data_IF_223414712570
#
_entry.id   IF_223414712570
#
_cell.length_a   1.000
_cell.length_b   1.000
_cell.length_c   1.000
_cell.angle_alpha   90.00
_cell.angle_beta   90.00
_cell.angle_gamma   90.00
#
_symmetry.space_group_name_H-M   'P 1'
#
loop_
_entity.id
_entity.type
_entity.pdbx_description
1 polymer ?
#
# COMPACT_ATOMS: atom_id res chain seq x y z
N UNK A 1 -2.99 18.41 -6.95
CA UNK A 1 -2.26 17.06 -7.72
C UNK A 1 -0.97 17.69 -7.97
N UNK A 2 0.16 17.34 -7.58
CA UNK A 2 1.47 17.37 -7.71
C UNK A 2 2.13 16.11 -8.50
N UNK A 3 3.46 16.24 -9.40
CA UNK A 3 4.20 15.17 -9.82
C UNK A 3 5.19 15.42 -8.51
N UNK A 4 5.59 14.28 -7.84
CA UNK A 4 6.71 13.84 -7.08
C UNK A 4 7.53 13.06 -7.22
N UNK A 5 9.05 13.39 -7.16
CA UNK A 5 10.41 12.41 -7.69
C UNK A 5 10.63 11.75 -5.91
N UNK A 6 10.69 10.63 -6.04
CA UNK A 6 10.93 9.23 -4.97
C UNK A 6 12.16 9.17 -5.14
N UNK A 7 13.00 8.50 -4.41
CA UNK A 7 13.94 7.26 -4.78
C UNK A 7 13.92 6.49 -4.13
N UNK A 8 13.45 5.23 -4.55
CA UNK A 8 13.22 4.09 -3.58
C UNK A 8 13.89 2.66 -3.70
N UNK A 9 13.63 1.63 -3.41
CA UNK A 9 14.56 0.51 -3.25
C UNK A 9 12.97 -0.71 -2.83
N UNK A 10 12.12 -0.35 -3.25
CA UNK A 10 11.09 -1.31 -3.35
C UNK A 10 11.40 -2.39 -4.29
N UNK A 11 12.42 -2.23 -5.70
CA UNK A 11 12.29 -3.20 -6.52
C UNK A 11 13.70 -3.99 -6.02
N UNK A 12 14.44 -3.96 -4.96
CA UNK A 12 15.49 -4.42 -4.72
C UNK A 12 16.50 -3.27 -5.48
N UNK A 13 16.72 -2.49 -6.52
CA UNK A 13 17.19 -1.22 -6.91
C UNK A 13 17.11 -0.34 -6.72
N UNK A 14 17.87 0.90 -6.29
CA UNK A 14 18.00 2.67 -5.81
C UNK A 14 17.51 2.96 -7.48
N UNK A 15 16.13 2.97 -7.61
CA UNK A 15 15.69 3.67 -8.59
C UNK A 15 15.02 4.97 -8.26
N UNK A 16 14.75 6.16 -9.44
CA UNK A 16 14.23 7.00 -9.19
C UNK A 16 12.88 7.41 -9.33
N UNK A 17 11.63 7.48 -9.31
CA UNK A 17 10.45 7.01 -9.53
C UNK A 17 9.76 8.44 -9.45
N UNK A 18 9.19 8.75 -10.80
CA UNK A 18 8.06 10.13 -10.72
C UNK A 18 6.65 9.26 -10.61
N UNK A 19 5.98 9.99 -9.85
CA UNK A 19 4.31 10.03 -9.35
C UNK A 19 3.33 11.02 -9.18
N UNK A 20 2.12 10.65 -9.79
CA UNK A 20 0.91 11.79 -9.28
C UNK A 20 0.77 11.71 -8.04
N UNK A 21 0.35 12.42 -7.22
CA UNK A 21 0.22 12.71 -5.73
C UNK A 21 -0.68 13.55 -5.34
N UNK A 22 -1.88 12.95 -5.03
CA UNK A 22 -3.06 13.78 -4.42
C UNK A 22 -2.53 14.34 -3.21
N UNK A 23 -2.74 16.07 -2.81
CA UNK A 23 -1.52 16.68 -1.89
C UNK A 23 -3.11 17.17 -0.98
N UNK A 24 -4.49 16.69 -1.36
CA UNK A 24 -5.62 17.29 -0.66
C UNK A 24 -6.30 16.42 0.39
N UNK A 25 -6.14 14.54 0.18
CA UNK A 25 -6.54 13.73 0.18
C UNK A 25 -6.42 13.30 1.94
N UNK A 26 -7.16 13.43 2.62
CA UNK A 26 -6.95 12.74 3.97
C UNK A 26 -7.03 11.41 4.01
N UNK A 27 -7.20 10.73 3.34
CA UNK A 27 -6.99 9.16 3.06
C UNK A 27 -6.31 8.86 2.15
N UNK A 28 -4.87 8.46 2.00
CA UNK A 28 -3.89 8.37 1.47
C UNK A 28 -4.22 7.01 0.33
N UNK A 29 -5.44 6.65 0.67
CA UNK A 29 -5.86 5.23 -0.12
C UNK A 29 -7.02 5.29 -1.02
N UNK A 30 -7.68 6.75 -0.48
CA UNK A 30 -9.18 6.93 -1.28
C UNK A 30 -9.03 7.37 -3.00
N UNK A 31 -7.91 7.51 -3.43
CA UNK A 31 -7.59 7.70 -4.80
C UNK A 31 -7.04 6.11 -5.36
N UNK A 32 -7.50 5.09 -4.50
CA UNK A 32 -7.01 3.58 -5.22
C UNK A 32 -7.45 4.10 -6.77
N UNK A 33 -6.64 3.26 -7.62
CA UNK A 33 -6.73 3.71 -8.83
C UNK A 33 -8.46 2.81 -9.30
N UNK A 34 -9.50 2.89 -9.78
CA UNK A 34 -10.41 2.84 -10.01
C UNK A 34 -11.10 1.23 -10.10
N UNK A 35 -9.98 0.60 -10.08
CA UNK A 35 -11.12 -1.04 -10.55
C UNK A 35 -11.05 -1.70 -8.88
N UNK A 36 -10.68 -1.49 -7.35
CA UNK A 36 -10.79 -2.01 -6.13
C UNK A 36 -12.08 -1.77 -5.32
N UNK A 37 -12.99 -2.29 -5.58
CA UNK A 37 -14.27 -2.58 -4.91
C UNK A 37 -14.36 -2.29 -2.85
N UNK A 38 -15.05 -1.95 -2.31
CA UNK A 38 -14.93 -1.60 -1.09
C UNK A 38 -14.54 -2.43 -0.57
N UNK A 39 -14.59 -3.87 -0.41
CA UNK A 39 -13.60 -5.21 0.17
C UNK A 39 -12.45 -5.40 0.36
N UNK A 40 -12.47 -4.98 -0.57
CA UNK A 40 -10.49 -4.70 -1.60
C UNK A 40 -10.08 -3.79 -1.02
N UNK A 41 -10.48 -3.15 -0.99
CA UNK A 41 -10.08 -1.33 -0.06
C UNK A 41 -9.58 -1.30 1.22
N UNK A 42 -10.46 -2.01 2.09
CA UNK A 42 -10.73 -2.94 3.27
C UNK A 42 -9.12 -3.34 3.71
N UNK A 43 -9.43 -4.90 2.46
CA UNK A 43 -8.69 -5.58 2.32
C UNK A 43 -7.09 -4.68 2.56
N UNK A 44 -7.16 -4.25 1.40
CA UNK A 44 -5.47 -3.93 0.91
C UNK A 44 -4.72 -2.74 2.43
N UNK A 45 -5.93 -1.93 2.91
CA UNK A 45 -5.49 -0.80 4.07
C UNK A 45 -5.13 -1.77 5.24
N UNK A 46 -5.41 -2.94 5.31
CA UNK A 46 -5.33 -3.93 6.46
C UNK A 46 -4.04 -4.49 6.53
N UNK A 47 -3.94 -5.20 5.19
CA UNK A 47 -2.49 -5.35 4.57
C UNK A 47 -1.45 -4.71 4.47
N UNK A 48 -1.25 -3.30 4.16
CA UNK A 48 -0.80 -2.54 4.93
C UNK A 48 -0.23 -1.57 6.25
N UNK A 49 -1.53 -2.21 6.79
CA UNK A 49 -1.48 -1.93 8.63
C UNK A 49 -0.09 -3.39 8.52
N UNK A 50 -0.51 -4.31 8.50
CA UNK A 50 0.30 -5.61 9.01
C UNK A 50 1.76 -4.86 8.29
N UNK A 51 2.09 -4.76 7.20
CA UNK A 51 3.66 -4.36 6.08
C UNK A 51 4.01 -3.40 7.38
N UNK A 52 3.54 -2.82 7.61
CA UNK A 52 3.78 -1.00 8.35
C UNK A 52 4.35 -2.10 9.83
N UNK A 53 3.62 -2.65 10.63
CA UNK A 53 3.57 -3.11 11.90
C UNK A 53 4.78 -4.29 12.20
N UNK A 54 4.85 -5.00 10.83
CA UNK A 54 5.80 -6.02 10.60
C UNK A 54 7.79 -5.53 11.15
N UNK A 55 8.23 -5.87 11.83
CA UNK A 55 9.33 -5.75 11.40
C UNK A 55 10.38 -5.57 10.49
N UNK A 56 10.09 -6.61 9.61
CA UNK A 56 10.94 -6.35 8.14
C UNK A 56 9.98 -5.68 7.13
N UNK A 57 9.04 -5.00 7.20
CA UNK A 57 8.57 -4.58 6.36
C UNK A 57 7.78 -5.23 5.33
N UNK A 58 7.45 -6.40 5.69
CA UNK A 58 7.11 -7.70 4.86
C UNK A 58 5.47 -8.41 5.30
N UNK A 59 4.81 -9.18 4.57
CA UNK A 59 4.18 -9.93 4.98
C UNK A 59 3.91 -10.92 4.28
N UNK A 60 4.05 -12.31 4.79
CA UNK A 60 3.97 -13.49 4.10
C UNK A 60 2.40 -13.67 3.12
N UNK A 61 2.95 -14.36 1.54
CA UNK A 61 1.10 -14.56 1.00
C UNK A 61 -0.06 -15.13 2.10
N UNK A 62 0.38 -16.19 2.88
CA UNK A 62 -0.84 -16.75 3.45
C UNK A 62 -1.38 -16.15 4.62
N UNK A 63 -0.12 -15.26 5.50
CA UNK A 63 -1.02 -14.26 6.35
C UNK A 63 -2.15 -13.11 5.68
N UNK A 64 -1.01 -12.30 4.30
CA UNK A 64 -1.99 -11.70 3.34
C UNK A 64 -3.39 -12.27 3.09
N UNK A 65 -3.42 -13.57 2.79
CA UNK A 65 -5.23 -14.30 2.27
C UNK A 65 -5.82 -14.41 3.53
N UNK A 66 -5.34 -14.27 4.70
CA UNK A 66 -6.10 -14.85 6.15
C UNK A 66 -6.82 -13.31 6.38
N UNK A 67 -6.00 -12.21 6.15
CA UNK A 67 -6.78 -10.67 6.29
C UNK A 67 -8.24 -10.52 5.42
N UNK A 68 -8.55 -11.16 4.48
CA UNK A 68 -9.25 -11.38 3.68
C UNK A 68 -10.19 -12.02 4.06
N UNK A 69 -10.39 -12.91 4.81
CA UNK A 69 -11.69 -14.19 5.78
C UNK A 69 -11.55 -13.34 7.11
N UNK A 70 -10.81 -12.21 7.50
CA UNK A 70 -10.89 -11.31 8.55
C UNK A 70 -11.68 -10.62 8.63
N UNK A 71 -11.94 -9.18 7.24
CA UNK A 71 -13.04 -8.33 6.55
C UNK A 71 -14.25 -8.47 7.74
N UNK A 72 -14.13 -7.47 8.31
CA UNK A 72 -15.86 -7.57 9.21
C UNK A 72 -17.10 -7.35 8.17
N UNK A 73 -16.68 -6.00 7.54
CA UNK A 73 -17.91 -5.80 6.26
C UNK A 73 -18.30 -6.56 4.84
N UNK A 74 -17.17 -7.31 4.56
CA UNK A 74 -17.69 -8.15 3.32
C UNK A 74 -16.27 -8.84 3.27
N UNK A 75 -15.94 -10.36 3.81
CA UNK A 75 -15.27 -11.28 3.66
C UNK A 75 -14.73 -11.57 1.88
N UNK A 76 -13.00 -11.74 1.85
CA UNK A 76 -12.37 -12.27 0.35
C UNK A 76 -12.53 -13.62 0.87
N UNK A 77 -12.72 -14.59 -0.27
CA UNK A 77 -12.12 -15.59 0.10
C UNK A 77 -10.88 -15.86 -0.55
N UNK A 78 -10.34 -16.82 -0.43
CA UNK A 78 -8.57 -17.28 -0.72
C UNK A 78 -8.63 -16.96 -2.16
N UNK A 79 -9.27 -16.96 -3.05
CA UNK A 79 -9.11 -16.66 -5.02
C UNK A 79 -9.41 -15.33 -4.46
N UNK A 80 -10.54 -14.66 -4.30
CA UNK A 80 -10.48 -13.12 -4.47
C UNK A 80 -9.26 -12.23 -3.60
N UNK A 81 -8.75 -12.76 -2.27
CA UNK A 81 -7.84 -12.05 -1.59
C UNK A 81 -6.45 -12.29 -2.68
N UNK A 82 -6.00 -13.47 -3.32
CA UNK A 82 -5.28 -13.64 -4.00
C UNK A 82 -5.02 -12.76 -5.45
N UNK A 83 -6.65 -13.09 -5.79
CA UNK A 83 -6.61 -11.78 -7.02
C UNK A 83 -7.03 -10.69 -6.87
N UNK A 84 -7.33 -10.10 -5.81
CA UNK A 84 -6.84 -8.52 -4.90
C UNK A 84 -5.30 -8.64 -4.91
N UNK A 85 -4.74 -8.98 -4.61
CA UNK A 85 -2.90 -8.65 -4.07
C UNK A 85 -2.37 -9.02 -5.77
N UNK A 86 -2.46 -9.47 -6.46
CA UNK A 86 -2.00 -9.96 -8.04
C UNK A 86 -2.20 -8.38 -8.83
N UNK A 87 -3.89 -8.04 -8.51
CA UNK A 87 -3.96 -6.30 -9.05
C UNK A 87 -3.25 -5.48 -8.16
N UNK A 88 -3.17 -5.30 -7.34
CA UNK A 88 -2.15 -4.82 -6.25
C UNK A 88 -0.95 -4.54 -7.10
N UNK A 89 -0.18 -5.96 -6.83
CA UNK A 89 1.02 -5.92 -7.69
C UNK A 89 1.14 -5.28 -8.74
N UNK A 90 0.66 -5.59 -9.70
CA UNK A 90 0.32 -4.87 -11.45
C UNK A 90 0.20 -3.85 -11.09
N UNK A 91 -0.35 -3.12 -9.87
CA UNK A 91 -0.47 -1.43 -9.72
C UNK A 91 0.53 -0.97 -9.12
N UNK A 92 1.71 -1.33 -8.98
CA UNK A 92 2.51 -0.48 -8.30
C UNK A 92 2.35 -0.39 -7.47
N UNK A 93 1.07 -0.70 -6.37
CA UNK A 93 0.86 -0.65 -5.04
C UNK A 93 1.54 -1.49 -3.93
N UNK A 94 1.78 -2.85 -4.49
CA UNK A 94 2.60 -4.23 -3.77
C UNK A 94 3.81 -4.85 -4.53
N UNK A 95 4.68 -5.13 -3.75
CA UNK A 95 5.62 -5.37 -4.50
C UNK A 95 5.79 -6.68 -3.84
N UNK A 96 5.61 -7.85 -4.90
CA UNK A 96 6.11 -9.45 -4.81
C UNK A 96 7.57 -10.07 -4.54
N UNK A 97 7.39 -10.15 -3.60
CA UNK A 97 9.08 -10.92 -3.20
C UNK A 97 9.23 -12.25 -2.89
N UNK A 98 10.12 -13.49 -3.52
CA UNK A 98 9.78 -14.23 -3.17
C UNK A 98 11.61 -15.28 -2.91
N UNK A 99 11.13 -15.76 -1.46
CA UNK A 99 12.78 -16.19 -1.21
C UNK A 99 12.21 -17.45 -0.51
N UNK A 100 12.99 -18.59 -0.80
CA UNK A 100 12.94 -19.96 -0.05
C UNK A 100 11.55 -20.47 -0.43
N UNK A 101 10.92 -20.33 -1.56
CA UNK A 101 9.72 -20.97 -2.14
C UNK A 101 8.53 -19.98 -1.38
N UNK A 102 8.92 -19.25 -0.58
CA UNK A 102 7.53 -18.33 0.24
C UNK A 102 7.49 -17.04 -0.52
N UNK A 103 6.41 -16.76 -1.01
CA UNK A 103 5.89 -15.26 -1.55
C UNK A 103 5.44 -14.71 -0.19
N UNK A 104 6.25 -13.37 -0.27
CA UNK A 104 6.40 -12.10 0.56
C UNK A 104 5.34 -11.08 -0.22
N UNK A 105 4.92 -10.08 0.32
CA UNK A 105 4.87 -8.83 -0.19
C UNK A 105 4.58 -7.69 1.06
N UNK A 106 5.46 -6.48 -0.15
CA UNK A 106 6.22 -4.97 0.72
C UNK A 106 4.90 -4.41 -0.50
N UNK A 107 5.26 -3.15 0.74
CA UNK A 107 4.87 -1.66 -0.14
C UNK A 107 5.59 -1.52 -1.30
N UNK A 108 4.60 -1.14 -2.49
CA UNK A 108 4.75 -1.03 -3.71
C UNK A 108 5.22 0.68 -3.84
N UNK A 109 6.30 1.02 -4.87
CA UNK A 109 6.30 1.98 -4.67
C UNK A 109 4.86 3.54 -4.82
N UNK A 110 4.35 2.87 -5.57
CA UNK A 110 2.91 3.96 -5.33
C UNK A 110 2.43 3.85 -4.14
N UNK A 111 3.08 2.88 -3.08
CA UNK A 111 1.76 3.04 -1.83
C UNK A 111 2.99 3.81 -1.06
N UNK A 112 4.21 3.93 -1.20
CA UNK A 112 5.36 4.34 -0.68
C UNK A 112 5.18 6.30 -0.60
N UNK A 113 4.71 6.49 -2.26
CA UNK A 113 4.52 7.93 -2.71
C UNK A 113 3.10 8.34 -1.93
N UNK A 114 1.95 7.68 -1.97
CA UNK A 114 1.07 8.10 -1.04
C UNK A 114 1.14 8.18 0.40
N UNK A 115 1.87 7.37 1.05
CA UNK A 115 1.76 7.71 2.30
C UNK A 115 3.13 8.59 2.63
N UNK A 116 4.13 9.26 1.86
CA UNK A 116 4.60 10.34 1.96
C UNK A 116 4.10 11.40 1.63
N UNK A 117 3.07 11.64 0.46
CA UNK A 117 2.67 13.22 0.14
C UNK A 117 1.42 13.21 0.74
N UNK A 118 0.79 12.37 0.72
CA UNK A 118 -0.59 11.86 1.80
C UNK A 118 -0.96 13.21 2.81
N UNK A 119 -1.21 14.21 3.32
CA UNK A 119 -1.51 14.97 4.37
C UNK A 119 -1.52 14.11 5.91
N UNK A 120 -0.57 13.66 6.42
CA UNK A 120 -1.21 13.41 7.78
C UNK A 120 -1.12 14.36 8.46
N UNK A 121 -2.39 14.51 8.87
CA UNK A 121 -2.93 15.32 10.36
C UNK A 121 -1.66 15.80 11.16
N UNK A 122 -0.47 15.75 11.23
CA UNK A 122 0.62 15.88 11.98
C UNK A 122 1.29 16.98 11.68
N UNK A 123 0.74 17.49 10.97
CA UNK A 123 2.14 18.82 10.41
C UNK A 123 1.37 20.21 9.74
N UNK A 124 0.05 20.48 10.27
CA UNK A 124 -0.48 21.72 10.49
C UNK A 124 0.12 22.85 11.85
N UNK A 125 0.76 22.03 12.69
CA UNK A 125 1.09 22.80 14.38
C UNK A 125 2.64 23.01 14.05
N UNK A 126 3.08 23.65 13.29
CA UNK A 126 4.51 24.02 13.27
C UNK A 126 4.69 25.29 12.01
N UNK A 127 3.65 26.48 12.10
CA UNK A 127 4.32 27.74 11.41
C UNK A 127 3.23 28.35 11.55
N UNK A 128 3.45 28.91 13.31
CA UNK A 128 2.72 30.38 13.82
C UNK A 128 3.95 30.68 14.51
N UNK A 129 4.64 32.18 14.33
CA UNK A 129 5.68 32.43 15.26
C UNK A 129 6.98 32.20 14.81
N UNK A 130 7.48 32.81 13.58
CA UNK A 130 8.65 33.64 13.46
C UNK A 130 8.42 34.73 12.95
#
# INVERSE_FOLDING_TARGET
MKVARMRSKASGVQETYFGIVDLNSSDAFSKLASPLGKAEQEFFRRVVADILASEDKEIDSASAKNIGRDLTTSKLNGAEAEACLERLERGFWLVKAVYDDEVRYKLGVRSEFQQRYAPTEAMEEQVSEI
#
